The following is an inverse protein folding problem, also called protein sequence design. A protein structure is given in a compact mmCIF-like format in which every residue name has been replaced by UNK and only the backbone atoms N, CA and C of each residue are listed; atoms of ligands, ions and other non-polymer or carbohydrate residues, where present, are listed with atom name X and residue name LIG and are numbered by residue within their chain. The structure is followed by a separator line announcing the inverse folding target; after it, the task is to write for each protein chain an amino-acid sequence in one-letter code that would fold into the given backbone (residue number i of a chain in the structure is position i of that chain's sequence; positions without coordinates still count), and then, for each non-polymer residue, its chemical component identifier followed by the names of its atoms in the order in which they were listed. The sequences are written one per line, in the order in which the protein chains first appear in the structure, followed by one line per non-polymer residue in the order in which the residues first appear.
data_IF_019972173776
#
_entry.id   IF_019972173776
#
_cell.length_a   1.000
_cell.length_b   1.000
_cell.length_c   1.000
_cell.angle_alpha   90.00
_cell.angle_beta   90.00
_cell.angle_gamma   90.00
#
_symmetry.space_group_name_H-M   'P 1'
#
loop_
_entity.id
_entity.type
_entity.pdbx_description
1 polymer ?
#
# COMPACT_ATOMS: atom_id res chain seq x y z
N UNK A 1 8.22 27.78 3.82
CA UNK A 1 7.21 27.20 3.15
C UNK A 1 7.30 25.76 3.55
N UNK A 2 6.58 25.00 4.68
CA UNK A 2 6.55 23.77 4.81
C UNK A 2 5.79 22.93 4.12
N UNK A 3 5.77 21.68 3.05
CA UNK A 3 4.77 21.09 2.28
C UNK A 3 3.59 20.53 3.04
N UNK A 4 2.34 20.90 2.49
CA UNK A 4 1.73 20.33 3.26
C UNK A 4 1.51 18.66 3.70
N UNK A 5 0.98 17.86 4.68
CA UNK A 5 0.48 16.81 4.47
C UNK A 5 0.60 16.18 3.02
N UNK A 6 -0.66 16.71 2.27
CA UNK A 6 -1.60 16.33 0.97
C UNK A 6 0.07 16.30 -0.09
N UNK A 7 0.47 17.44 0.40
CA UNK A 7 1.79 17.53 -0.77
C UNK A 7 2.86 16.33 -0.88
N UNK A 8 3.17 16.17 0.71
CA UNK A 8 4.03 15.50 0.97
C UNK A 8 3.71 13.85 0.57
N UNK A 9 2.32 13.34 0.80
CA UNK A 9 1.92 12.23 0.05
C UNK A 9 2.04 12.21 -1.30
N UNK A 10 1.39 13.27 -1.79
CA UNK A 10 1.67 13.58 -3.42
C UNK A 10 3.25 13.06 -4.06
N UNK A 11 3.46 14.10 -3.34
CA UNK A 11 5.07 14.07 -4.10
C UNK A 11 6.01 12.84 -3.91
N UNK A 12 5.87 11.84 -2.94
CA UNK A 12 6.11 10.60 -2.71
C UNK A 12 5.36 9.24 -3.88
N UNK A 13 4.32 9.59 -4.00
CA UNK A 13 3.40 8.86 -5.03
C UNK A 13 4.07 9.23 -6.30
N UNK A 14 4.13 10.51 -6.95
CA UNK A 14 4.47 10.88 -8.05
C UNK A 14 6.28 10.24 -8.29
N UNK A 15 7.02 10.48 -7.56
CA UNK A 15 8.54 9.81 -7.09
C UNK A 15 8.48 8.50 -7.76
N UNK A 16 7.99 7.66 -7.07
CA UNK A 16 7.61 6.56 -7.07
C UNK A 16 7.20 6.16 -8.97
N UNK A 17 6.04 6.57 -9.27
CA UNK A 17 5.78 6.91 -10.35
C UNK A 17 6.60 7.39 -11.83
N UNK A 18 7.06 8.10 -11.22
CA UNK A 18 8.16 8.76 -12.30
C UNK A 18 9.39 7.79 -12.54
N UNK A 19 10.10 6.61 -11.22
CA UNK A 19 10.64 5.61 -11.64
C UNK A 19 10.16 4.09 -11.92
N UNK A 20 8.85 4.17 -12.53
CA UNK A 20 8.01 3.32 -13.62
C UNK A 20 7.37 2.41 -12.07
N UNK A 21 7.00 2.75 -10.87
CA UNK A 21 6.07 2.00 -10.28
C UNK A 21 4.32 2.27 -10.68
N UNK A 22 3.85 1.22 -10.42
CA UNK A 22 2.36 0.85 -10.41
C UNK A 22 2.18 1.78 -9.11
N UNK A 23 1.03 2.85 -9.26
CA UNK A 23 0.44 3.76 -8.30
C UNK A 23 -0.76 2.69 -8.22
N UNK A 24 -0.90 2.50 -6.72
CA UNK A 24 -2.12 1.31 -6.27
C UNK A 24 -2.95 2.16 -5.27
N UNK A 25 -4.07 2.12 -5.56
CA UNK A 25 -4.78 2.81 -4.16
C UNK A 25 -4.72 2.34 -2.81
N UNK A 26 -4.98 3.02 -1.66
CA UNK A 26 -5.07 2.22 -0.57
C UNK A 26 -6.19 1.21 -0.65
N UNK A 27 -5.73 0.05 -0.11
CA UNK A 27 -6.55 -1.35 0.33
C UNK A 27 -7.57 -0.73 1.41
N UNK A 28 -8.62 -1.40 1.55
CA UNK A 28 -9.58 -1.55 2.89
C UNK A 28 -9.18 -1.69 4.51
N UNK A 29 -9.56 -1.25 5.10
CA UNK A 29 -8.42 -1.06 6.64
C UNK A 29 -9.33 -2.78 6.90
N UNK A 30 -10.19 -3.33 6.38
CA UNK A 30 -10.71 -4.95 6.85
C UNK A 30 -10.49 -5.65 5.70
N UNK A 31 -9.52 -6.47 5.76
CA UNK A 31 -8.99 -7.25 4.95
C UNK A 31 -10.22 -8.67 4.84
N UNK A 32 -10.75 -8.72 3.23
CA UNK A 32 -11.55 -9.48 3.50
C UNK A 32 -11.10 -10.72 3.27
N UNK A 33 -9.71 -11.08 2.94
CA UNK A 33 -9.30 -12.63 2.44
C UNK A 33 -8.41 -13.15 3.69
N UNK A 34 -8.11 -12.53 4.76
CA UNK A 34 -7.10 -12.97 5.67
C UNK A 34 -7.78 -12.82 6.96
N UNK A 35 -8.65 -14.47 7.63
CA UNK A 35 -8.87 -14.28 9.38
C UNK A 35 -7.88 -13.76 10.25
N UNK A 36 -6.55 -13.83 9.96
CA UNK A 36 -5.58 -13.93 11.05
C UNK A 36 -5.25 -12.30 11.12
N UNK A 37 -5.88 -11.48 9.95
CA UNK A 37 -5.82 -9.91 9.93
C UNK A 37 -6.74 -9.07 10.39
N UNK A 38 -6.94 -8.90 11.45
CA UNK A 38 -7.82 -8.02 12.35
C UNK A 38 -8.15 -6.79 11.53
N UNK A 39 -7.11 -5.75 11.00
CA UNK A 39 -6.69 -5.16 10.26
C UNK A 39 -5.69 -4.76 9.68
N UNK A 40 -5.93 -3.89 8.13
CA UNK A 40 -4.27 -3.45 7.42
C UNK A 40 -3.67 -3.18 8.28
N UNK A 41 -2.82 -3.42 8.82
CA UNK A 41 -1.47 -2.95 9.18
C UNK A 41 -0.13 -2.04 9.00
N UNK A 42 -0.50 -2.68 7.77
CA UNK A 42 0.79 -2.38 6.43
C UNK A 42 0.14 -2.22 5.19
N UNK A 43 1.08 -1.27 4.50
CA UNK A 43 1.05 -1.55 2.73
C UNK A 43 0.99 -2.56 1.96
N UNK A 44 2.02 -3.26 2.64
CA UNK A 44 2.51 -4.74 2.18
C UNK A 44 1.51 -5.99 2.21
N UNK A 45 0.19 -5.87 3.00
CA UNK A 45 -0.57 -7.02 3.21
C UNK A 45 -1.76 -7.25 1.46
N UNK A 46 -1.73 -6.06 1.39
CA UNK A 46 -2.56 -6.29 -0.10
C UNK A 46 -1.38 -6.65 -0.89
N UNK A 47 -0.34 -6.51 -0.72
CA UNK A 47 0.76 -7.96 -1.80
C UNK A 47 1.05 -9.02 -0.93
N UNK A 48 0.77 -9.24 -0.17
CA UNK A 48 1.16 -10.91 0.61
C UNK A 48 1.15 -12.17 -0.48
N UNK A 49 0.13 -12.19 -1.10
CA UNK A 49 -0.11 -13.10 -2.58
C UNK A 49 0.71 -12.99 -3.80
N UNK A 50 1.57 -12.01 -3.64
CA UNK A 50 2.03 -11.33 -4.70
C UNK A 50 3.30 -11.72 -4.18
N UNK A 51 3.89 -11.33 -3.03
CA UNK A 51 5.38 -11.70 -2.34
C UNK A 51 5.31 -13.33 -2.49
N UNK A 52 4.10 -14.10 -1.88
CA UNK A 52 4.17 -15.40 -2.11
C UNK A 52 4.29 -16.82 -3.22
N UNK A 53 3.76 -15.35 -4.60
CA UNK A 53 3.96 -16.28 -5.90
C UNK A 53 2.48 -16.36 -6.18
N UNK A 54 1.27 -16.77 -5.70
CA UNK A 54 -0.13 -17.03 -5.38
C UNK A 54 -0.73 -16.37 -6.54
N UNK A 55 -0.22 -14.70 -6.22
CA UNK A 55 -1.55 -14.17 -7.73
C UNK A 55 0.19 -13.25 -7.60
N UNK A 56 -0.07 -12.94 -9.45
CA UNK A 56 0.45 -12.33 -10.08
C UNK A 56 -0.45 -11.32 -10.69
N UNK A 57 1.00 -9.89 -10.49
CA UNK A 57 -0.19 -8.78 -10.98
C UNK A 57 1.14 -8.62 -12.73
N UNK A 58 0.60 -7.68 -13.06
CA UNK A 58 1.09 -7.02 -14.37
C UNK A 58 2.27 -6.35 -14.17
N UNK A 59 2.44 -5.52 -13.33
CA UNK A 59 3.53 -4.99 -13.00
C UNK A 59 4.34 -5.39 -11.72
N UNK A 60 5.61 -5.29 -11.95
CA UNK A 60 6.75 -5.96 -10.95
C UNK A 60 7.00 -4.44 -9.84
N UNK A 61 6.41 -3.65 -10.10
CA UNK A 61 6.58 -2.45 -9.21
C UNK A 61 6.02 -2.09 -8.46
N UNK A 62 5.46 -1.02 -7.35
CA UNK A 62 4.35 -0.80 -7.07
C UNK A 62 4.35 0.42 -5.49
N UNK A 63 3.35 1.02 -5.52
CA UNK A 63 3.97 2.71 -4.78
C UNK A 63 2.38 2.79 -4.22
N UNK A 64 2.25 2.83 -2.93
CA UNK A 64 1.23 2.72 -2.33
C UNK A 64 1.36 4.24 -0.98
N UNK A 65 -0.30 4.48 -0.75
CA UNK A 65 -0.15 5.84 0.43
C UNK A 65 -1.19 4.90 0.96
N UNK A 66 -1.22 3.27 2.28
CA UNK A 66 -2.11 2.91 2.77
C UNK A 66 -2.83 3.45 3.96
N UNK A 67 -3.84 3.53 4.46
CA UNK A 67 -4.27 3.79 5.90
C UNK A 67 -3.84 2.70 6.74
N UNK A 68 -2.90 2.91 7.90
CA UNK A 68 -2.59 1.64 8.36
C UNK A 68 -3.38 1.86 9.68
N UNK A 69 -4.04 0.76 10.56
CA UNK A 69 -4.08 1.07 12.02
C UNK A 69 -3.31 -0.15 12.42
N UNK A 70 -2.79 0.59 13.61
CA UNK A 70 -1.82 -0.58 14.32
C UNK A 70 -2.70 -0.71 15.83
N UNK A 71 -3.42 -1.40 16.07
CA UNK A 71 -4.33 -1.54 17.35
C UNK A 71 -4.00 -2.93 18.04
N UNK A 72 -3.11 -3.07 17.49
CA UNK A 72 -2.51 -4.98 18.26
C UNK A 72 -1.59 -4.59 19.82
N UNK A 73 -2.57 -5.16 20.68
CA UNK A 73 -1.64 -5.47 22.04
C UNK A 73 -0.83 -6.26 22.44
#
# INVERSE_FOLDING_TARGET
MSKSTAEIRQAFLDFFHSKGHQVVASSSLVPHNDPTLLFTNAGMNQFKDVFLGLDKRNYSRATTAQRCVSCGW
#
